data_IF_547275408822
#
_entry.id   IF_547275408822
#
_cell.length_a   1.000
_cell.length_b   1.000
_cell.length_c   1.000
_cell.angle_alpha   90.00
_cell.angle_beta   90.00
_cell.angle_gamma   90.00
#
_symmetry.space_group_name_H-M   'P 1'
#
loop_
_entity.id
_entity.type
_entity.pdbx_description
1 polymer ?
#
# COMPACT_ATOMS: atom_id res chain seq x y z
N UNK A 1 -15.10 9.31 49.13
CA UNK A 1 -14.96 9.35 47.93
C UNK A 1 -14.10 8.31 46.96
N UNK A 2 -14.33 7.58 46.79
CA UNK A 2 -13.57 6.77 45.60
C UNK A 2 -13.22 7.00 44.69
N UNK A 3 -11.87 7.59 44.11
CA UNK A 3 -11.26 7.97 42.85
C UNK A 3 -11.38 6.87 42.19
N UNK A 4 -12.49 6.55 41.05
CA UNK A 4 -12.20 5.92 40.23
C UNK A 4 -11.31 6.05 39.22
N UNK A 5 -10.64 5.51 38.69
CA UNK A 5 -9.70 5.91 38.19
C UNK A 5 -10.26 6.08 36.26
N UNK A 6 -10.22 7.27 35.63
CA UNK A 6 -10.93 7.05 34.06
C UNK A 6 -10.40 5.74 33.14
N UNK A 7 -9.23 5.72 33.58
CA UNK A 7 -8.54 4.83 32.54
C UNK A 7 -8.87 3.31 33.25
N UNK A 8 -9.39 1.82 32.54
CA UNK A 8 -8.77 0.69 32.99
C UNK A 8 -7.63 -0.02 32.09
N UNK A 9 -6.89 -0.02 32.87
CA UNK A 9 -5.82 -1.11 32.56
C UNK A 9 -6.18 -2.45 32.05
N UNK A 10 -6.38 -2.84 30.51
CA UNK A 10 -6.82 -4.21 29.88
C UNK A 10 -6.07 -5.37 30.33
N UNK A 11 -4.70 -4.90 29.61
CA UNK A 11 -3.63 -6.13 29.20
C UNK A 11 -2.43 -5.30 29.69
N UNK A 12 -1.31 -6.07 29.75
CA UNK A 12 0.18 -5.80 30.04
C UNK A 12 1.02 -6.98 28.97
N UNK A 13 1.72 -6.31 28.48
CA UNK A 13 2.33 -7.62 27.56
C UNK A 13 4.55 -7.17 27.42
N UNK A 14 5.39 -7.74 28.00
CA UNK A 14 6.62 -7.85 27.74
C UNK A 14 6.97 -7.77 26.33
N UNK A 15 7.69 -7.39 25.67
CA UNK A 15 8.27 -7.95 24.12
C UNK A 15 9.77 -8.08 24.16
N UNK A 16 10.12 -9.37 23.92
CA UNK A 16 11.42 -9.28 23.42
C UNK A 16 12.47 -8.90 22.60
N UNK A 17 11.70 -7.72 21.74
CA UNK A 17 12.52 -6.57 20.66
C UNK A 17 12.31 -5.51 21.16
N UNK A 18 13.13 -4.69 21.07
CA UNK A 18 12.70 -2.76 21.39
C UNK A 18 11.25 -2.93 20.10
N UNK A 19 10.61 -2.56 20.18
CA UNK A 19 9.49 -1.61 19.25
C UNK A 19 9.71 -0.43 18.99
N UNK A 20 10.17 0.14 17.63
CA UNK A 20 10.42 1.16 17.18
C UNK A 20 9.27 2.29 16.96
N UNK A 21 8.97 1.83 16.33
CA UNK A 21 7.09 2.52 15.93
C UNK A 21 5.87 1.53 16.06
N UNK A 22 5.03 2.11 16.63
CA UNK A 22 3.21 1.68 16.82
C UNK A 22 2.54 2.70 16.52
N UNK A 23 1.19 2.11 15.24
CA UNK A 23 0.35 2.74 15.21
C UNK A 23 -1.00 2.38 15.19
N UNK A 24 -1.93 2.74 15.75
CA UNK A 24 -3.41 2.38 15.56
C UNK A 24 -4.31 2.18 14.36
N UNK A 25 -5.03 1.63 14.29
CA UNK A 25 -5.86 1.83 13.28
C UNK A 25 -6.94 2.42 13.85
N UNK A 26 -7.77 2.99 12.85
CA UNK A 26 -8.61 4.14 13.13
C UNK A 26 -9.74 3.40 13.02
N UNK A 27 -10.04 2.27 12.50
CA UNK A 27 -11.26 1.81 12.10
C UNK A 27 -11.25 0.40 13.38
N UNK A 28 -10.63 -0.12 13.29
CA UNK A 28 -10.15 -1.76 14.34
C UNK A 28 -9.78 -1.63 15.22
N UNK A 29 -9.77 -2.81 16.05
CA UNK A 29 -9.25 -2.84 17.51
C UNK A 29 -7.49 -3.34 17.38
N UNK A 30 -6.52 -3.15 16.17
CA UNK A 30 -5.82 -3.10 15.66
C UNK A 30 -4.27 -2.14 15.90
N UNK A 31 -3.72 -3.21 16.60
CA UNK A 31 -2.55 -2.50 16.48
C UNK A 31 -1.35 -2.95 15.88
N UNK A 32 -0.62 -1.76 15.19
CA UNK A 32 0.86 -2.28 14.16
C UNK A 32 2.13 -1.71 15.04
N UNK A 33 3.07 -2.68 15.17
CA UNK A 33 4.17 -2.79 15.80
C UNK A 33 5.05 -3.07 14.54
N UNK A 34 6.30 -2.42 14.83
CA UNK A 34 7.40 -2.79 14.04
C UNK A 34 8.58 -2.33 15.06
N UNK A 35 9.68 -3.48 14.82
CA UNK A 35 10.76 -3.50 15.85
C UNK A 35 11.86 -3.68 15.32
N UNK A 36 13.32 -3.55 16.10
CA UNK A 36 14.40 -3.05 15.78
C UNK A 36 14.90 -4.03 14.55
N UNK A 37 13.98 -5.11 14.27
CA UNK A 37 14.49 -5.98 13.28
C UNK A 37 13.64 -5.64 12.06
N UNK A 38 13.05 -4.40 12.08
CA UNK A 38 12.57 -4.74 10.86
C UNK A 38 11.18 -5.43 10.29
N UNK A 39 11.03 -6.30 11.77
CA UNK A 39 9.71 -6.92 11.60
C UNK A 39 8.43 -6.08 11.87
N UNK A 40 7.06 -6.50 11.46
CA UNK A 40 6.25 -5.35 11.17
C UNK A 40 4.92 -6.38 11.72
N UNK A 41 4.60 -6.65 13.17
CA UNK A 41 3.69 -7.58 13.93
C UNK A 41 2.05 -6.60 13.85
N UNK A 42 1.34 -7.59 13.45
CA UNK A 42 -0.37 -6.63 14.17
C UNK A 42 -0.84 -7.51 15.19
N UNK A 43 -1.28 -6.68 15.89
CA UNK A 43 -1.85 -7.04 17.40
C UNK A 43 -3.38 -6.75 17.64
N UNK A 44 -4.19 -7.09 18.22
CA UNK A 44 -5.50 -6.61 18.62
C UNK A 44 -5.24 -6.29 19.92
N UNK A 45 -5.92 -5.50 20.32
CA UNK A 45 -6.38 -4.90 22.01
C UNK A 45 -6.07 -5.90 22.64
N UNK A 46 -6.70 -7.37 22.56
CA UNK A 46 -6.14 -8.22 24.01
C UNK A 46 -4.83 -8.71 23.64
N UNK A 47 -3.61 -8.14 22.96
CA UNK A 47 -2.54 -8.51 22.53
C UNK A 47 -2.73 -9.94 21.86
N UNK A 48 -3.60 -10.30 21.56
CA UNK A 48 -3.56 -11.31 20.50
C UNK A 48 -2.82 -11.07 19.39
N UNK A 49 -2.00 -11.74 18.73
CA UNK A 49 -1.01 -11.39 17.42
C UNK A 49 -1.87 -12.48 16.21
N UNK A 50 -1.94 -11.55 15.88
CA UNK A 50 -3.19 -11.65 14.30
C UNK A 50 -1.52 -12.08 13.39
N UNK A 51 -0.91 -11.21 12.92
CA UNK A 51 0.19 -12.01 12.04
C UNK A 51 1.52 -11.23 12.36
N UNK A 52 2.53 -11.90 11.81
CA UNK A 52 4.09 -11.27 11.99
C UNK A 52 4.57 -11.09 10.36
N UNK A 53 5.21 -10.16 10.04
CA UNK A 53 5.76 -9.61 8.78
C UNK A 53 7.20 -9.73 8.99
N UNK A 54 7.96 -10.72 8.37
CA UNK A 54 9.40 -10.49 8.43
C UNK A 54 10.22 -8.93 7.27
N UNK A 55 11.15 -8.55 7.72
CA UNK A 55 11.83 -7.70 6.32
C UNK A 55 11.61 -8.47 5.44
N UNK A 56 11.30 -7.55 4.29
CA UNK A 56 11.43 -8.44 2.85
C UNK A 56 13.07 -8.40 2.48
N UNK A 57 14.58 -7.92 3.04
CA UNK A 57 15.54 -8.33 2.86
C UNK A 57 16.18 -7.78 4.25
N UNK A 58 17.38 -8.28 4.39
CA UNK A 58 18.11 -8.54 5.79
C UNK A 58 18.91 -6.66 5.54
N UNK A 59 18.38 -6.57 7.11
CA UNK A 59 19.01 -4.82 7.26
C UNK A 59 18.03 -4.15 7.10
N UNK A 60 16.96 -4.06 6.36
CA UNK A 60 15.86 -3.20 6.45
C UNK A 60 14.90 -3.11 7.54
N UNK A 61 15.05 -1.82 7.93
CA UNK A 61 14.15 -1.57 8.64
C UNK A 61 12.71 -0.09 8.85
N UNK A 62 12.13 -0.57 9.36
CA UNK A 62 10.92 0.34 8.87
C UNK A 62 10.65 2.11 9.55
N UNK A 63 10.83 2.43 8.92
CA UNK A 63 10.78 3.98 9.08
C UNK A 63 9.65 4.69 9.45
N UNK A 64 8.25 4.04 8.62
CA UNK A 64 7.19 4.21 9.13
C UNK A 64 6.34 3.66 8.35
N UNK A 65 4.79 4.00 9.40
CA UNK A 65 3.75 3.06 8.68
C UNK A 65 2.36 3.94 8.40
N UNK A 66 1.46 4.16 7.73
CA UNK A 66 0.29 4.33 7.87
C UNK A 66 -0.60 2.86 7.33
N UNK A 67 -2.21 3.42 8.28
CA UNK A 67 -2.91 2.94 7.73
C UNK A 67 -4.09 3.44 6.74
N UNK A 68 -4.27 2.05 5.67
CA UNK A 68 -5.52 3.02 4.96
C UNK A 68 -7.06 3.43 5.46
N UNK A 69 -7.84 4.41 5.57
CA UNK A 69 -8.54 4.99 6.00
C UNK A 69 -9.92 3.88 6.32
N UNK A 70 -9.65 2.54 5.62
CA UNK A 70 -10.80 1.67 5.81
C UNK A 70 -10.47 0.91 6.12
N UNK A 71 -8.98 0.66 6.99
CA UNK A 71 -8.59 -0.07 7.84
C UNK A 71 -8.12 -1.73 7.09
N UNK A 72 -8.44 -1.88 5.92
CA UNK A 72 -7.89 -3.17 5.15
C UNK A 72 -6.25 -3.05 4.58
N UNK A 73 -6.04 -2.12 4.30
CA UNK A 73 -4.62 -2.08 4.35
C UNK A 73 -3.91 -1.27 5.12
N UNK A 74 -2.40 -1.78 5.24
CA UNK A 74 -1.14 -0.59 5.87
C UNK A 74 0.20 -0.45 4.56
N UNK A 75 0.44 1.03 4.87
CA UNK A 75 1.71 0.71 4.27
C UNK A 75 2.61 0.88 5.45
N UNK A 76 3.73 0.08 4.77
CA UNK A 76 5.26 0.03 5.58
C UNK A 76 6.35 0.89 4.64
N UNK A 77 7.08 2.03 5.08
CA UNK A 77 7.90 2.54 4.31
C UNK A 77 8.99 2.09 5.26
N UNK A 78 10.00 1.79 4.11
CA UNK A 78 11.80 0.86 5.06
C UNK A 78 12.03 2.44 4.76
N UNK A 79 13.51 2.11 5.14
CA UNK A 79 14.45 2.72 4.93
C UNK A 79 15.60 2.62 3.62
N UNK A 80 14.97 1.44 2.84
CA UNK A 80 15.38 1.49 1.30
C UNK A 80 15.00 2.15 0.48
N UNK A 81 13.93 2.94 0.82
CA UNK A 81 13.05 4.25 -0.39
C UNK A 81 12.25 3.12 -0.56
N UNK A 82 11.73 2.12 -0.24
CA UNK A 82 10.71 1.21 -0.54
C UNK A 82 9.65 1.41 -0.04
N UNK A 83 8.27 1.56 -0.36
CA UNK A 83 6.81 1.27 0.69
C UNK A 83 6.35 0.13 0.17
N UNK A 84 5.83 -0.61 1.05
CA UNK A 84 5.04 -1.94 0.82
C UNK A 84 3.27 -1.85 1.38
N UNK A 85 2.48 -1.84 0.68
CA UNK A 85 1.20 -1.97 0.68
C UNK A 85 1.07 -3.44 1.13
N UNK A 86 0.12 -3.74 2.14
CA UNK A 86 -0.11 -5.09 2.89
C UNK A 86 -1.41 -5.52 3.25
N UNK A 87 -2.04 -5.95 2.87
CA UNK A 87 -3.15 -6.42 3.01
C UNK A 87 -3.39 -7.16 4.94
N UNK A 88 -3.94 -6.57 5.04
CA UNK A 88 -4.02 -6.83 6.84
C UNK A 88 -4.79 -8.07 7.18
N UNK A 89 -5.92 -8.48 6.11
CA UNK A 89 -6.33 -9.99 6.22
C UNK A 89 -5.40 -11.26 6.28
N UNK A 90 -5.13 -10.98 4.97
CA UNK A 90 -4.03 -12.32 4.08
C UNK A 90 -2.50 -11.75 4.60
N UNK A 91 -2.29 -11.16 4.96
CA UNK A 91 -0.57 -10.57 5.10
C UNK A 91 0.06 -10.53 3.45
N UNK A 92 -0.84 -10.54 2.53
CA UNK A 92 0.09 -10.69 1.47
C UNK A 92 0.50 -8.74 0.94
N UNK A 93 1.85 -8.74 0.16
CA UNK A 93 1.88 -7.82 -0.31
C UNK A 93 1.25 -7.52 -1.54
N UNK A 94 0.07 -6.20 -1.51
CA UNK A 94 -0.47 -6.19 -2.51
C UNK A 94 0.11 -5.18 -3.43
N UNK A 95 1.15 -4.27 -2.96
CA UNK A 95 1.64 -3.39 -3.94
C UNK A 95 3.11 -3.14 -3.27
N UNK A 96 4.52 -2.46 -4.68
CA UNK A 96 5.24 -2.03 -3.91
C UNK A 96 5.80 -0.85 -4.50
N UNK A 97 5.93 0.37 -4.02
CA UNK A 97 6.31 1.60 -3.85
C UNK A 97 7.74 1.90 -4.15
N UNK A 98 8.22 2.66 -5.01
CA UNK A 98 9.93 2.75 -4.92
C UNK A 98 9.75 3.98 -5.36
N UNK A 99 10.46 4.92 -4.06
CA UNK A 99 10.54 6.31 -4.48
C UNK A 99 12.02 6.74 -4.71
N UNK A 100 12.70 7.40 -4.93
CA UNK A 100 13.60 8.26 -5.15
C UNK A 100 13.96 9.33 -3.61
N UNK A 101 15.47 8.09 -2.80
CA UNK A 101 15.66 9.00 -1.85
C UNK A 101 14.60 8.14 -0.58
N UNK A 102 15.52 8.77 0.61
CA UNK A 102 14.84 7.90 1.80
C UNK A 102 13.55 8.61 2.27
N UNK A 103 12.38 7.65 2.79
CA UNK A 103 11.52 8.09 3.71
C UNK A 103 11.11 8.43 4.68
N UNK A 104 11.18 9.30 4.75
CA UNK A 104 10.77 10.44 6.52
C UNK A 104 9.74 9.58 7.20
N UNK A 105 8.77 10.22 6.51
CA UNK A 105 6.89 9.89 6.57
C UNK A 105 6.28 9.37 5.38
N UNK A 106 4.78 8.71 6.15
CA UNK A 106 4.31 8.09 5.13
C UNK A 106 2.49 8.70 5.88
N UNK A 107 2.08 8.98 5.51
CA UNK A 107 0.34 9.43 5.69
C UNK A 107 -0.45 9.02 4.85
N UNK A 108 -1.81 8.55 5.13
CA UNK A 108 -2.87 8.06 4.07
C UNK A 108 -3.87 8.75 4.73
N UNK A 109 -4.75 9.29 3.68
CA UNK A 109 -5.66 10.66 4.44
C UNK A 109 -6.73 10.03 2.81
N UNK A 110 -8.43 10.39 3.45
CA UNK A 110 -9.44 9.99 2.70
C UNK A 110 -10.04 11.17 2.96
N UNK A 111 -11.08 11.39 1.61
CA UNK A 111 -12.18 12.81 1.30
C UNK A 111 -12.99 12.49 2.31
N UNK A 112 -13.25 13.49 3.38
CA UNK A 112 -14.13 13.43 3.98
C UNK A 112 -15.43 14.46 2.96
N UNK A 113 -15.86 14.11 2.35
CA UNK A 113 -16.76 14.71 1.62
C UNK A 113 -18.06 14.68 2.42
N UNK A 114 -19.17 15.24 2.30
CA UNK A 114 -20.44 14.64 3.28
C UNK A 114 -21.27 13.39 2.15
N UNK A 115 -21.56 12.68 2.49
CA UNK A 115 -22.57 11.42 2.28
C UNK A 115 -23.11 11.70 1.42
N UNK A 116 -22.31 11.76 -0.34
CA UNK A 116 -23.52 11.75 -1.57
C UNK A 116 -24.16 10.29 -1.19
N UNK A 117 -25.67 10.48 -0.86
CA UNK A 117 -26.28 9.48 -0.87
C UNK A 117 -25.90 8.12 -0.88
N UNK A 118 -25.91 7.25 0.20
CA UNK A 118 -25.35 5.78 -0.47
C UNK A 118 -25.28 5.08 -1.60
N UNK A 119 -24.50 4.06 -2.03
CA UNK A 119 -24.20 4.04 -3.55
C UNK A 119 -25.59 3.45 -4.13
N UNK A 120 -26.29 3.04 -3.03
CA UNK A 120 -27.66 2.40 -3.26
C UNK A 120 -28.82 3.81 -3.75
N UNK A 121 -29.15 4.17 -2.70
CA UNK A 121 -29.52 5.79 -3.05
C UNK A 121 -29.59 6.75 -4.18
N UNK A 122 -27.86 6.68 -4.73
CA UNK A 122 -27.23 7.33 -6.16
C UNK A 122 -27.84 6.74 -7.22
N UNK A 123 -27.68 4.91 -7.16
CA UNK A 123 -28.45 4.57 -8.43
C UNK A 123 -29.90 4.63 -7.79
N UNK A 124 -30.59 4.61 -7.65
CA UNK A 124 -32.09 4.47 -7.62
C UNK A 124 -32.58 6.26 -7.97
N UNK A 125 -31.91 7.21 -7.45
CA UNK A 125 -32.18 8.46 -7.96
C UNK A 125 -31.67 8.92 -9.37
N UNK A 126 -30.65 8.06 -9.84
CA UNK A 126 -30.15 8.68 -11.06
C UNK A 126 -30.61 7.91 -12.13
N UNK A 127 -31.01 6.93 -11.96
CA UNK A 127 -32.39 5.72 -12.92
C UNK A 127 -33.19 6.79 -12.82
N UNK A 128 -33.79 7.63 -12.61
CA UNK A 128 -34.81 8.48 -12.70
C UNK A 128 -34.52 9.46 -13.42
N UNK A 129 -33.34 10.30 -13.26
CA UNK A 129 -32.91 11.78 -13.83
C UNK A 129 -32.63 11.40 -15.18
N UNK A 130 -32.34 10.65 -15.91
CA UNK A 130 -31.53 9.81 -16.84
C UNK A 130 -29.83 11.08 -17.48
N UNK A 131 -29.85 11.27 -16.71
CA UNK A 131 -28.06 12.10 -16.59
C UNK A 131 -27.28 10.90 -16.00
N UNK A 132 -26.96 9.92 -17.21
CA UNK A 132 -25.87 9.25 -16.59
C UNK A 132 -24.48 9.83 -16.61
N UNK A 133 -24.08 9.43 -15.36
CA UNK A 133 -22.64 9.97 -15.64
C UNK A 133 -21.74 9.36 -16.29
N UNK A 134 -21.18 9.72 -17.50
CA UNK A 134 -20.33 9.31 -18.49
C UNK A 134 -19.08 7.92 -17.39
N UNK A 135 -19.14 8.14 -15.91
CA UNK A 135 -18.20 7.33 -15.70
C UNK A 135 -18.58 6.27 -15.01
N UNK A 136 -19.53 5.23 -15.41
CA UNK A 136 -19.81 4.45 -14.61
C UNK A 136 -19.82 3.27 -15.52
N UNK A 137 -18.43 2.49 -14.57
CA UNK A 137 -17.58 1.75 -15.13
C UNK A 137 -18.29 0.19 -15.16
N UNK A 138 -19.48 -0.27 -16.10
CA UNK A 138 -19.73 -1.23 -16.05
C UNK A 138 -19.11 -2.77 -17.00
N UNK A 139 -18.11 -2.09 -17.15
CA UNK A 139 -16.97 -3.33 -18.38
C UNK A 139 -17.31 -4.43 -17.25
N UNK A 140 -17.41 -4.70 -16.15
CA UNK A 140 -17.40 -6.03 -15.14
C UNK A 140 -18.59 -7.14 -16.02
N UNK A 141 -19.63 -6.33 -15.77
CA UNK A 141 -20.75 -6.65 -16.69
C UNK A 141 -20.86 -7.66 -18.06
N UNK A 142 -19.79 -7.35 -18.50
CA UNK A 142 -19.42 -7.60 -20.10
C UNK A 142 -18.08 -8.67 -20.38
N UNK A 143 -16.93 -8.21 -19.68
CA UNK A 143 -15.66 -8.60 -19.77
C UNK A 143 -15.81 -10.43 -18.66
N UNK A 144 -15.16 -11.31 -19.21
CA UNK A 144 -15.15 -12.81 -18.28
C UNK A 144 -14.22 -12.32 -17.03
N UNK A 145 -14.48 -13.62 -16.42
CA UNK A 145 -13.52 -13.05 -14.96
C UNK A 145 -12.37 -13.84 -15.30
N UNK A 146 -11.10 -13.15 -15.13
CA UNK A 146 -10.11 -14.18 -14.86
C UNK A 146 -9.94 -15.35 -14.23
N UNK A 147 -9.24 -16.37 -14.86
CA UNK A 147 -8.99 -17.70 -14.11
C UNK A 147 -7.51 -17.68 -12.90
N UNK A 148 -8.25 -18.30 -12.02
CA UNK A 148 -6.90 -18.47 -10.60
C UNK A 148 -5.98 -18.98 -11.38
N UNK A 149 -4.84 -18.76 -11.24
CA UNK A 149 -3.44 -19.09 -11.36
C UNK A 149 -2.79 -20.35 -10.50
N UNK A 150 -3.74 -20.51 -9.55
CA UNK A 150 -3.55 -21.67 -8.61
C UNK A 150 -2.39 -22.84 -8.52
N UNK A 151 -1.11 -23.12 -8.28
CA UNK A 151 -0.34 -23.63 -8.62
C UNK A 151 -0.98 -25.11 -8.21
N UNK A 152 -1.85 -25.44 -8.43
CA UNK A 152 -2.62 -26.76 -7.30
C UNK A 152 -3.68 -27.48 -8.21
N UNK A 153 -3.55 -28.07 -9.10
CA UNK A 153 -4.75 -28.53 -9.77
C UNK A 153 -5.65 -29.33 -9.06
N UNK A 154 -6.42 -28.75 -8.40
CA UNK A 154 -7.85 -29.17 -7.14
C UNK A 154 -7.91 -28.91 -6.18
N UNK A 155 -7.05 -26.93 -5.39
CA UNK A 155 -7.85 -26.36 -4.78
C UNK A 155 -8.55 -25.30 -5.42
N UNK A 156 -9.92 -25.44 -5.47
CA UNK A 156 -10.66 -24.10 -5.88
C UNK A 156 -10.80 -23.09 -5.15
N UNK A 157 -9.92 -22.11 -4.77
CA UNK A 157 -9.77 -21.00 -4.28
C UNK A 157 -9.90 -20.10 -5.35
N UNK A 158 -11.63 -19.76 -5.38
CA UNK A 158 -11.71 -17.82 -6.31
C UNK A 158 -11.11 -16.78 -5.60
N UNK A 159 -9.94 -17.00 -5.69
CA UNK A 159 -9.29 -15.53 -5.70
C UNK A 159 -9.95 -14.74 -6.45
N UNK A 160 -10.51 -13.96 -6.19
CA UNK A 160 -11.37 -12.57 -6.85
C UNK A 160 -10.07 -11.86 -7.22
N UNK A 161 -9.39 -12.20 -8.44
CA UNK A 161 -8.25 -11.53 -8.69
C UNK A 161 -8.38 -9.94 -9.37
N UNK A 162 -9.88 -9.63 -9.55
CA UNK A 162 -10.72 -8.21 -9.54
C UNK A 162 -10.46 -7.50 -8.15
N UNK A 163 -10.29 -8.12 -6.99
CA UNK A 163 -10.24 -7.42 -6.05
C UNK A 163 -8.71 -7.85 -5.49
N UNK A 164 -8.01 -7.63 -6.35
CA UNK A 164 -6.31 -8.17 -5.55
C UNK A 164 -5.46 -6.82 -4.87
N UNK A 165 -6.02 -5.94 -4.72
CA UNK A 165 -5.48 -5.13 -4.80
C UNK A 165 -6.04 -4.11 -3.30
N UNK A 166 -7.65 -4.62 -3.31
CA UNK A 166 -8.61 -4.22 -2.30
C UNK A 166 -8.92 -2.82 -2.60
N UNK A 167 -9.42 -2.73 -3.94
CA UNK A 167 -9.88 -1.42 -4.20
C UNK A 167 -10.94 -1.04 -4.95
N UNK A 168 -11.79 -2.31 -5.06
CA UNK A 168 -13.19 -2.22 -5.77
C UNK A 168 -14.44 -1.39 -4.60
N UNK A 169 -13.93 -1.85 -3.37
CA UNK A 169 -14.74 -1.13 -2.71
C UNK A 169 -14.48 0.35 -1.99
N UNK A 170 -13.31 1.24 -2.72
CA UNK A 170 -13.34 2.27 -2.56
C UNK A 170 -14.34 3.37 -3.10
N UNK A 171 -14.79 3.87 -2.80
CA UNK A 171 -15.91 5.16 -2.67
C UNK A 171 -15.13 6.50 -3.20
N UNK A 172 -14.58 6.65 -2.15
CA UNK A 172 -13.61 8.17 -1.36
C UNK A 172 -12.78 7.79 -2.24
N UNK A 173 -11.92 9.31 -3.11
CA UNK A 173 -11.03 9.56 -3.22
C UNK A 173 -10.19 9.12 -1.80
N UNK A 174 -8.85 8.44 -1.79
CA UNK A 174 -7.60 8.27 -0.78
C UNK A 174 -6.42 8.46 -1.32
N UNK A 175 -5.90 9.43 -0.26
CA UNK A 175 -4.38 10.06 -1.20
C UNK A 175 -3.32 9.55 -0.05
N UNK A 176 -2.73 8.42 -0.40
CA UNK A 176 -1.13 8.00 -0.21
C UNK A 176 0.05 9.28 -0.13
N UNK A 177 0.53 9.94 1.39
CA UNK A 177 1.78 10.83 0.97
C UNK A 177 2.51 9.71 1.52
N UNK A 178 3.60 10.17 0.79
CA UNK A 178 5.48 9.93 1.11
C UNK A 178 6.14 11.04 1.11
N UNK A 179 6.69 11.18 1.97
CA UNK A 179 8.03 12.68 2.14
C UNK A 179 9.30 11.87 1.44
N UNK A 180 10.31 12.69 2.06
CA UNK A 180 11.45 12.12 1.61
C UNK A 180 12.38 12.83 2.41
N UNK A 181 13.65 13.12 2.89
CA UNK A 181 14.68 13.51 3.51
C UNK A 181 14.84 14.72 2.80
N UNK A 182 14.65 14.77 1.73
CA UNK A 182 15.42 15.75 -0.16
C UNK A 182 14.05 16.82 -0.26
N UNK A 183 12.97 16.61 0.99
CA UNK A 183 12.24 17.59 0.92
C UNK A 183 11.15 17.30 -0.30
N UNK A 184 11.06 16.13 -0.83
CA UNK A 184 9.88 15.75 -2.22
C UNK A 184 8.84 15.10 -1.49
N UNK A 185 7.52 15.57 -1.91
CA UNK A 185 6.56 15.04 -1.48
C UNK A 185 5.88 14.27 -2.21
N UNK A 186 5.89 12.69 -2.17
CA UNK A 186 5.01 12.11 -3.43
C UNK A 186 3.66 11.71 -3.30
N UNK A 187 2.51 11.82 -3.78
CA UNK A 187 1.52 11.89 -3.54
C UNK A 187 0.71 10.78 -4.81
N UNK A 188 0.08 9.67 -3.84
CA UNK A 188 -0.38 8.34 -4.76
C UNK A 188 -2.05 8.16 -4.67
N UNK A 189 -3.02 8.20 -5.41
CA UNK A 189 -4.38 7.96 -5.44
C UNK A 189 -4.21 6.15 -4.94
N UNK A 190 -4.92 6.12 -4.08
CA UNK A 190 -5.00 4.65 -3.49
C UNK A 190 -4.07 4.09 -3.10
N UNK A 191 -2.47 4.35 -3.42
CA UNK A 191 -1.36 4.04 -2.65
C UNK A 191 -0.70 3.80 -4.13
N UNK A 192 -1.37 3.78 -5.22
CA UNK A 192 -0.67 2.91 -6.24
C UNK A 192 -0.42 3.93 -7.41
N UNK A 193 -1.83 5.36 -7.75
CA UNK A 193 -1.55 5.87 -9.08
C UNK A 193 -0.68 7.42 -8.67
N UNK A 194 0.06 7.08 -9.27
CA UNK A 194 1.31 8.37 -8.86
C UNK A 194 0.32 9.75 -9.61
N UNK A 195 -0.14 10.75 -8.62
CA UNK A 195 -0.90 11.72 -8.94
C UNK A 195 -0.13 12.99 -9.39
N UNK A 196 1.15 13.18 -8.18
CA UNK A 196 2.28 14.31 -8.66
C UNK A 196 3.41 14.03 -7.41
N UNK A 197 3.86 14.80 -7.77
CA UNK A 197 5.54 15.39 -6.91
C UNK A 197 5.94 16.68 -6.51
N UNK A 198 5.04 17.25 -5.10
CA UNK A 198 5.39 18.63 -4.68
C UNK A 198 7.11 18.28 -4.34
N UNK A 199 8.05 19.39 -4.83
CA UNK A 199 9.11 19.73 -4.52
C UNK A 199 9.27 21.07 -3.33
N UNK A 200 9.88 20.54 -2.40
CA UNK A 200 9.26 21.75 -1.10
C UNK A 200 10.38 22.88 -1.16
N UNK A 201 11.73 22.14 -1.52
CA UNK A 201 12.57 23.19 -1.89
C UNK A 201 12.36 24.25 -2.92
N UNK A 202 11.30 24.52 -3.44
CA UNK A 202 11.23 25.73 -4.27
C UNK A 202 10.34 27.01 -3.15
N UNK A 203 9.56 26.65 -1.77
CA UNK A 203 9.30 27.10 -0.97
C UNK A 203 9.80 27.50 -0.16
N UNK A 204 11.13 27.07 0.20
CA UNK A 204 11.71 27.50 1.58
C UNK A 204 13.43 27.82 0.74
N UNK A 205 13.59 28.75 -0.08
CA UNK A 205 14.99 29.13 -0.55
C UNK A 205 15.98 28.39 -0.47
N UNK A 206 16.10 26.84 -0.93
CA UNK A 206 17.41 26.03 -0.44
C UNK A 206 17.58 25.86 0.63
N UNK A 207 16.48 26.24 2.21
CA UNK A 207 17.15 25.11 3.34
C UNK A 207 16.28 24.15 3.30
N UNK A 208 16.16 23.12 3.66
CA UNK A 208 15.58 21.69 4.33
C UNK A 208 15.70 20.67 4.50
N UNK A 209 15.68 20.35 5.52
CA UNK A 209 16.29 19.46 5.95
C UNK A 209 15.47 17.71 5.78
N UNK A 210 14.25 17.74 5.24
CA UNK A 210 13.48 17.04 5.03
C UNK A 210 12.03 17.43 5.34
N UNK A 211 10.87 16.37 4.50
CA UNK A 211 9.57 16.82 5.05
C UNK A 211 9.76 16.13 6.22
N UNK A 212 8.75 16.27 7.48
CA UNK A 212 8.57 15.74 8.49
C UNK A 212 7.17 15.35 8.82
N UNK A 213 6.14 16.06 8.24
CA UNK A 213 4.88 15.25 8.27
C UNK A 213 3.95 16.38 6.83
N UNK A 214 3.03 15.96 6.62
CA UNK A 214 1.98 16.37 5.86
C UNK A 214 0.66 16.22 5.90
N UNK A 215 -0.82 16.61 5.42
CA UNK A 215 -1.68 16.72 6.10
C UNK A 215 -2.27 17.38 5.03
N UNK A 216 -3.76 16.80 4.55
CA UNK A 216 -4.68 17.37 3.62
C UNK A 216 -6.07 17.99 4.69
N UNK A 217 -6.48 18.79 4.02
CA UNK A 217 -7.77 19.45 4.73
C UNK A 217 -8.75 18.00 4.68
N UNK A 218 -9.66 18.32 5.14
CA UNK A 218 -10.80 17.36 5.27
C UNK A 218 -11.96 17.36 3.80
N UNK A 219 -11.43 18.11 2.86
CA UNK A 219 -12.01 18.02 1.64
C UNK A 219 -10.79 18.33 0.22
N UNK A 220 -9.94 17.99 1.14
CA UNK A 220 -8.66 17.82 -0.35
C UNK A 220 -8.49 18.78 -0.74
N UNK A 221 -8.74 20.36 -0.34
CA UNK A 221 -8.86 21.59 -1.21
C UNK A 221 -7.23 22.58 -1.02
N UNK A 222 -6.74 22.01 0.33
CA UNK A 222 -5.36 22.41 1.01
C UNK A 222 -4.61 21.30 1.71
N UNK A 223 -3.25 21.47 1.26
CA UNK A 223 -2.61 20.66 1.41
C UNK A 223 -1.25 21.63 2.54
N UNK A 224 -1.36 21.06 3.67
CA UNK A 224 0.12 21.52 4.88
C UNK A 224 1.21 20.38 4.92
N UNK A 225 1.97 21.03 5.01
CA UNK A 225 3.40 20.56 4.89
C UNK A 225 4.37 20.95 5.89
N UNK A 226 4.62 20.30 6.69
CA UNK A 226 5.47 20.35 8.18
C UNK A 226 6.81 20.27 7.38
N UNK A 227 7.96 21.01 7.48
CA UNK A 227 9.23 20.56 6.95
C UNK A 227 10.52 21.17 7.71
N UNK A 228 11.23 20.34 8.12
CA UNK A 228 12.68 20.83 8.67
C UNK A 228 13.35 21.90 8.39
N UNK A 229 14.02 22.66 8.64
CA UNK A 229 14.98 23.73 7.75
C UNK A 229 16.67 23.68 8.67
N UNK A 230 17.27 23.58 7.41
CA UNK A 230 18.74 23.82 7.92
C UNK A 230 19.21 24.83 8.39
N UNK A 231 20.09 25.15 9.63
CA UNK A 231 20.37 26.24 10.02
C UNK A 231 21.45 26.41 9.32
N UNK A 232 22.05 27.15 8.75
CA UNK A 232 23.77 26.97 7.96
C UNK A 232 24.52 26.99 9.34
N UNK A 233 25.40 26.38 8.83
CA UNK A 233 26.71 26.02 10.18
C UNK A 233 27.38 26.60 10.80
N UNK A 234 26.93 27.69 11.39
CA UNK A 234 27.38 28.42 12.59
C UNK A 234 26.43 27.86 13.82
N UNK A 235 25.34 27.18 14.24
CA UNK A 235 25.30 27.16 15.93
C UNK A 235 25.47 25.40 15.91
N UNK A 236 26.30 25.44 16.79
CA UNK A 236 26.17 23.85 17.84
C UNK A 236 24.94 23.62 18.98
N UNK A 237 23.95 23.95 18.21
CA UNK A 237 22.42 23.42 18.85
C UNK A 237 21.56 22.78 17.58
N UNK A 238 21.42 21.55 17.71
CA UNK A 238 20.55 20.38 17.45
C UNK A 238 19.34 21.19 16.86
N UNK A 239 18.51 22.39 16.82
CA UNK A 239 17.51 23.26 16.73
C UNK A 239 17.25 23.09 15.33
N UNK A 240 16.52 22.22 14.38
CA UNK A 240 15.95 22.52 13.36
C UNK A 240 14.73 23.10 13.70
N UNK A 241 14.80 24.22 12.66
CA UNK A 241 13.53 25.05 12.78
C UNK A 241 12.52 24.51 11.57
N UNK A 242 11.20 24.87 11.65
CA UNK A 242 10.49 24.26 11.70
C UNK A 242 9.70 25.36 10.63
N UNK A 243 9.71 24.87 9.14
CA UNK A 243 8.55 25.33 8.37
C UNK A 243 7.48 25.07 8.07
N UNK A 244 6.03 26.11 8.13
CA UNK A 244 4.65 25.23 7.43
C UNK A 244 4.49 25.64 5.80
N UNK A 245 4.74 24.42 4.87
CA UNK A 245 4.06 25.43 3.82
C UNK A 245 2.63 24.81 3.88
N UNK A 246 1.85 26.06 3.20
CA UNK A 246 0.91 25.96 2.53
C UNK A 246 0.33 25.92 1.36
N UNK A 247 -0.26 24.67 0.29
CA UNK A 247 -0.42 24.39 -0.90
C UNK A 247 -1.91 24.14 -1.56
N UNK A 248 -2.65 25.03 -1.79
CA UNK A 248 -3.64 24.92 -2.71
C UNK A 248 -3.86 24.00 -3.46
N UNK A 249 -5.12 22.65 -3.22
CA UNK A 249 -4.88 22.59 -4.75
C UNK A 249 -6.39 21.50 -4.96
N UNK A 250 -6.99 22.50 -5.40
CA UNK A 250 -8.18 22.67 -6.41
C UNK A 250 -9.04 21.50 -6.77
N UNK A 251 -7.42 20.79 -7.92
CA UNK A 251 -7.44 19.18 -8.62
C UNK A 251 -8.49 18.49 -7.74
N UNK A 252 -7.84 18.29 -6.64
CA UNK A 252 -8.14 17.05 -5.92
C UNK A 252 -10.22 17.19 -5.75
N UNK A 253 -10.75 18.39 -5.56
CA UNK A 253 -11.71 18.44 -5.17
C UNK A 253 -12.69 18.95 -6.32
N UNK A 254 -12.01 19.40 -7.28
CA UNK A 254 -13.10 19.97 -8.65
C UNK A 254 -12.54 18.26 -9.40
N UNK A 255 -12.12 17.80 -8.94
CA UNK A 255 -11.91 16.73 -10.37
C UNK A 255 -11.59 15.30 -9.31
N UNK A 256 -12.81 14.94 -8.38
CA UNK A 256 -12.39 13.91 -7.41
C UNK A 256 -12.57 12.74 -8.27
N UNK A 257 -13.81 12.88 -9.05
CA UNK A 257 -14.44 11.40 -9.56
C UNK A 257 -13.57 11.10 -11.00
N UNK A 258 -13.15 12.27 -11.54
CA UNK A 258 -11.96 11.69 -12.60
C UNK A 258 -10.94 11.03 -12.28
N UNK A 259 -10.38 12.34 -11.23
CA UNK A 259 -8.92 11.61 -10.68
C UNK A 259 -9.28 9.78 -9.83
N UNK A 260 -10.64 9.89 -9.64
CA UNK A 260 -10.70 8.44 -8.56
C UNK A 260 -10.89 7.60 -10.19
N UNK A 261 -11.64 7.62 -11.10
CA UNK A 261 -11.89 6.56 -12.14
C UNK A 261 -9.98 6.31 -12.97
N UNK A 262 -9.76 7.41 -12.82
CA UNK A 262 -8.18 6.97 -14.02
C UNK A 262 -7.25 6.31 -12.79
N UNK A 263 -7.11 6.51 -11.70
CA UNK A 263 -6.56 5.80 -10.37
C UNK A 263 -7.17 4.11 -10.09
N UNK A 264 -8.61 3.94 -10.68
CA UNK A 264 -9.03 2.84 -10.46
C UNK A 264 -8.81 2.41 -11.61
N UNK A 265 -9.02 2.51 -13.17
CA UNK A 265 -8.31 1.88 -14.16
C UNK A 265 -6.66 1.34 -13.98
N UNK A 266 -5.99 3.04 -13.83
CA UNK A 266 -4.53 2.51 -13.35
C UNK A 266 -4.54 0.86 -12.49
N UNK A 267 -4.94 0.63 -11.31
CA UNK A 267 -4.68 0.07 -10.98
C UNK A 267 -5.54 -1.39 -11.55
N UNK A 268 -6.47 -1.26 -12.24
CA UNK A 268 -6.69 -2.48 -12.97
C UNK A 268 -5.92 -2.94 -14.03
N UNK A 269 -4.80 -1.87 -14.58
CA UNK A 269 -3.89 -2.22 -15.64
C UNK A 269 -2.85 -2.71 -14.89
N UNK A 270 -2.42 -2.25 -13.89
CA UNK A 270 -1.10 -2.92 -12.77
C UNK A 270 -1.64 -4.24 -12.43
N UNK A 271 -2.78 -4.68 -12.32
CA UNK A 271 -3.33 -5.84 -11.78
C UNK A 271 -2.88 -7.19 -12.95
N UNK A 272 -3.47 -6.44 -14.41
CA UNK A 272 -3.42 -7.28 -15.30
C UNK A 272 -1.72 -7.71 -15.90
N UNK A 273 -1.37 -6.96 -15.71
CA UNK A 273 0.37 -6.93 -16.15
C UNK A 273 0.80 -8.17 -15.08
N UNK A 274 0.61 -7.70 -13.55
CA UNK A 274 1.22 -8.56 -12.68
C UNK A 274 0.59 -10.22 -13.18
N UNK A 275 -0.22 -10.25 -13.58
CA UNK A 275 -1.16 -11.29 -14.15
C UNK A 275 -0.45 -11.65 -15.13
N UNK A 276 -0.49 -11.35 -16.04
CA UNK A 276 0.09 -11.78 -17.01
C UNK A 276 1.96 -12.14 -16.78
N UNK A 277 2.36 -11.30 -16.19
CA UNK A 277 3.68 -11.78 -15.85
C UNK A 277 3.85 -13.20 -14.94
N UNK A 278 2.91 -13.20 -14.28
CA UNK A 278 3.33 -14.66 -13.40
C UNK A 278 2.86 -15.60 -14.14
N UNK A 279 1.56 -15.30 -15.28
CA UNK A 279 1.35 -16.23 -16.48
C UNK A 279 2.19 -16.98 -17.11
N UNK A 280 3.26 -15.89 -17.63
CA UNK A 280 4.48 -16.22 -18.21
C UNK A 280 5.48 -16.68 -17.66
N UNK A 281 5.56 -16.34 -16.24
CA UNK A 281 6.26 -17.18 -15.06
C UNK A 281 5.65 -18.89 -14.76
N UNK A 282 4.51 -19.04 -14.90
CA UNK A 282 4.11 -20.28 -14.78
C UNK A 282 4.26 -20.98 -16.29
N UNK A 283 3.89 -20.70 -17.26
CA UNK A 283 4.48 -21.39 -18.47
C UNK A 283 5.70 -21.43 -18.71
N UNK A 284 6.80 -20.88 -18.37
CA UNK A 284 8.15 -21.33 -18.66
C UNK A 284 8.25 -22.87 -17.12
N UNK A 285 8.42 -22.26 -15.99
CA UNK A 285 8.42 -22.84 -14.94
C UNK A 285 7.82 -24.67 -15.87
N UNK A 286 6.84 -24.70 -16.38
CA UNK A 286 6.09 -25.79 -16.22
C UNK A 286 6.63 -26.47 -17.46
N UNK A 287 7.10 -25.55 -18.68
CA UNK A 287 8.15 -25.55 -19.89
C UNK A 287 9.39 -26.30 -19.03
N UNK A 288 10.31 -25.72 -18.56
CA UNK A 288 11.67 -26.05 -17.57
C UNK A 288 11.22 -27.26 -17.18
N UNK A 289 9.81 -27.90 -16.49
CA UNK A 289 9.73 -28.83 -15.77
C UNK A 289 9.85 -30.04 -16.14
N UNK A 290 9.03 -29.99 -17.75
CA UNK A 290 8.35 -30.89 -18.71
C UNK A 290 9.52 -31.56 -18.89
N UNK A 291 10.81 -30.62 -19.71
CA UNK A 291 11.97 -30.49 -20.28
C UNK A 291 12.58 -32.08 -19.78
N UNK A 292 13.16 -31.43 -18.08
CA UNK A 292 14.05 -31.78 -17.11
C UNK A 292 13.32 -33.05 -16.97
N UNK A 293 12.13 -33.49 -16.95
CA UNK A 293 11.46 -34.61 -16.44
C UNK A 293 11.63 -35.93 -18.01
N UNK A 294 11.31 -34.99 -19.14
CA UNK A 294 12.03 -35.97 -20.24
C UNK A 294 13.23 -36.23 -20.42
N UNK A 295 14.77 -35.27 -20.35
CA UNK A 295 15.91 -36.05 -19.85
C UNK A 295 16.17 -36.77 -19.27
N UNK A 296 15.70 -36.67 -17.92
CA UNK A 296 15.87 -37.35 -16.77
C UNK A 296 15.35 -38.83 -17.31
N UNK A 297 13.85 -38.86 -18.16
CA UNK A 297 13.40 -40.28 -18.22
C UNK A 297 14.23 -40.67 -19.85
N UNK A 298 14.88 -40.30 -20.44
CA UNK A 298 15.38 -40.65 -21.64
C UNK A 298 17.05 -41.27 -21.14
N UNK A 299 17.63 -40.35 -20.38
CA UNK A 299 19.10 -40.41 -19.49
C UNK A 299 18.87 -42.17 -18.99
N UNK A 300 17.78 -41.76 -17.94
CA UNK A 300 17.39 -42.92 -17.30
C UNK A 300 17.33 -44.59 -18.28
N UNK A 301 16.68 -44.18 -19.63
CA UNK A 301 16.27 -45.56 -20.62
C UNK A 301 18.21 -45.84 -21.26
N UNK A 302 18.46 -44.50 -21.67
CA UNK A 302 19.73 -45.11 -22.47
C UNK A 302 20.42 -45.89 -21.11
N UNK A 303 20.61 -45.99 -19.91
CA UNK A 303 21.67 -46.42 -19.00
C UNK A 303 20.95 -47.80 -18.94
N UNK A 304 19.71 -48.12 -19.23
CA UNK A 304 19.06 -49.41 -19.32
C UNK A 304 19.04 -50.09 -20.25
N UNK A 305 19.24 -49.82 -21.46
CA UNK A 305 19.65 -50.41 -22.93
C UNK A 305 21.32 -51.20 -22.34
N UNK A 306 21.13 -52.24 -22.75
CA UNK A 306 22.86 -52.87 -22.86
C UNK A 306 23.40 -52.22 -24.02
N UNK A 307 24.29 -52.16 -24.32
CA UNK A 307 25.61 -51.87 -25.12
C UNK A 307 24.85 -52.77 -26.49
N UNK A 308 24.41 -52.67 -27.25
CA UNK A 308 23.50 -53.63 -28.55
C UNK A 308 25.05 -53.86 -29.38
N UNK A 309 25.12 -55.25 -29.42
CA UNK A 309 26.20 -55.95 -30.11
C UNK A 309 26.17 -55.13 -31.64
N UNK A 310 26.43 -54.31 -31.78
CA UNK A 310 27.55 -54.11 -33.49
C UNK A 310 28.32 -55.43 -33.70
N UNK A 311 26.98 -55.80 -34.23
CA UNK A 311 26.92 -56.62 -35.86
C UNK A 311 27.70 -56.31 -36.96
#
# INVERSE_FOLDING_TARGET
MSSTNPMRQLEERHLATQVELMVWSDKMDLLALANARGEVALHRLTWQKVWSLPPPSDHMRVNTMAWRPDGKVIAIGYNTSEVVLVDVETKETLYKVSVENAITFVSWVEEKSKPQASASSIQNLRELTGDKPYNVDNSSNFLPKLPSLSRNFGSEQEDNLEDSKKIKDQINLNILMIGTAVGKLFLRIFGMFPCGVVNVGSYTEGRWSGVKSAQFSDNLSQLFIAVGLNKGETSHQEVEDLALVCIKTPIFTERSTELRSLALKHAHIISLMRYLSQTMHSITEAWENILLEMDIKLASYAAKVPEGLTS
#
